data_IF_208930892542
#
_entry.id   IF_208930892542
#
_cell.length_a   1.000
_cell.length_b   1.000
_cell.length_c   1.000
_cell.angle_alpha   90.00
_cell.angle_beta   90.00
_cell.angle_gamma   90.00
#
_symmetry.space_group_name_H-M   'P 1'
#
loop_
_entity.id
_entity.type
_entity.pdbx_description
1 polymer ?
#
# COMPACT_ATOMS: atom_id res chain seq x y z
N UNK A 1 -2.77 -7.97 -18.46
CA UNK A 1 -2.34 -6.37 -18.49
C UNK A 1 -1.72 -6.51 -16.99
N UNK A 2 -0.45 -5.42 -17.24
CA UNK A 2 0.78 -4.98 -16.17
C UNK A 2 0.27 -4.32 -15.51
N UNK A 3 0.18 -4.67 -14.48
CA UNK A 3 -0.59 -3.62 -13.11
C UNK A 3 0.56 -3.05 -12.38
N UNK A 4 1.32 -2.46 -12.73
CA UNK A 4 2.44 -1.72 -12.04
C UNK A 4 1.87 -0.82 -10.92
N UNK A 5 0.74 -0.48 -10.77
CA UNK A 5 0.06 0.21 -9.49
C UNK A 5 0.49 -0.58 -8.13
N UNK A 6 -0.21 -2.05 -8.93
CA UNK A 6 -0.28 -2.89 -7.71
C UNK A 6 0.88 -3.83 -7.57
N UNK A 7 2.11 -3.96 -8.28
CA UNK A 7 3.18 -3.66 -7.84
C UNK A 7 4.06 -3.01 -7.08
N UNK A 8 3.87 -1.93 -7.07
CA UNK A 8 4.59 -0.52 -6.53
C UNK A 8 3.64 -0.57 -5.33
N UNK A 9 2.02 -0.78 -4.97
CA UNK A 9 1.64 -0.66 -3.61
C UNK A 9 2.05 -2.03 -2.72
N UNK A 10 2.60 -3.12 -3.67
CA UNK A 10 2.92 -4.35 -2.75
C UNK A 10 4.35 -4.29 -2.40
N UNK A 11 4.92 -3.42 -2.93
CA UNK A 11 6.31 -3.08 -2.62
C UNK A 11 6.25 -1.88 -1.17
N UNK A 12 5.20 -1.10 -1.15
CA UNK A 12 5.24 -0.45 -0.14
C UNK A 12 4.55 -1.21 1.47
N UNK A 13 3.77 -2.01 0.75
CA UNK A 13 3.08 -3.01 2.22
C UNK A 13 4.44 -4.07 2.50
N UNK A 14 5.17 -4.30 1.54
CA UNK A 14 6.36 -5.56 1.88
C UNK A 14 7.26 -4.60 3.17
N UNK A 15 7.70 -3.13 2.53
CA UNK A 15 8.50 -2.57 3.18
C UNK A 15 8.20 -2.15 4.59
N UNK A 16 6.68 -2.14 4.57
CA UNK A 16 6.18 -1.97 5.62
C UNK A 16 6.28 -2.68 6.99
N UNK A 17 5.91 -3.96 6.48
CA UNK A 17 6.03 -4.84 7.18
C UNK A 17 7.77 -5.51 7.51
N UNK A 18 8.71 -5.30 6.74
CA UNK A 18 9.92 -5.49 7.11
C UNK A 18 10.38 -4.39 7.72
N UNK A 19 9.66 -3.04 8.08
CA UNK A 19 9.72 -1.89 8.72
C UNK A 19 9.57 -3.00 9.97
N UNK A 20 8.44 -3.56 10.50
CA UNK A 20 8.11 -3.97 11.89
C UNK A 20 8.66 -4.79 12.28
N UNK A 21 9.39 -5.86 11.57
CA UNK A 21 10.29 -6.72 12.08
C UNK A 21 11.50 -5.95 12.46
N UNK A 22 11.85 -4.97 12.28
CA UNK A 22 12.98 -3.75 12.77
C UNK A 22 12.83 -3.00 14.17
N UNK A 23 11.52 -3.18 14.61
CA UNK A 23 11.24 -2.44 15.32
C UNK A 23 12.33 -2.36 16.66
N UNK A 24 12.34 -0.88 17.46
CA UNK A 24 13.20 -1.22 18.58
C UNK A 24 12.17 -0.24 19.61
N UNK A 25 12.65 -0.01 20.73
CA UNK A 25 12.50 0.53 22.07
C UNK A 25 12.17 1.99 21.75
N UNK A 26 13.20 2.79 20.93
CA UNK A 26 12.94 3.68 19.57
C UNK A 26 12.48 3.91 18.76
N UNK A 27 11.54 3.45 18.38
CA UNK A 27 11.32 2.78 16.81
C UNK A 27 10.27 1.76 16.99
N UNK A 28 9.16 2.18 17.93
CA UNK A 28 8.08 0.97 18.32
C UNK A 28 7.39 0.47 16.81
N UNK A 29 7.41 -0.45 16.85
CA UNK A 29 6.15 -1.27 16.03
C UNK A 29 5.13 -0.59 15.47
N UNK A 30 4.42 -0.39 14.63
CA UNK A 30 2.82 -0.05 14.03
C UNK A 30 2.67 1.62 14.98
N UNK A 31 3.35 2.58 14.98
CA UNK A 31 3.21 3.53 15.44
C UNK A 31 2.22 4.15 14.52
N UNK A 32 1.49 5.24 14.96
CA UNK A 32 0.35 5.82 13.70
C UNK A 32 0.85 6.65 12.63
N UNK A 33 2.41 7.08 13.09
CA UNK A 33 2.87 7.84 12.33
C UNK A 33 3.40 6.96 11.24
N UNK A 34 3.93 5.99 11.46
CA UNK A 34 4.13 5.04 10.40
C UNK A 34 3.46 4.43 9.77
N UNK A 35 1.94 4.10 9.97
CA UNK A 35 0.59 3.46 9.73
C UNK A 35 0.43 5.11 8.68
N UNK A 36 -0.19 6.32 8.99
CA UNK A 36 0.22 7.24 8.36
C UNK A 36 0.85 7.64 6.95
N UNK A 37 2.09 7.11 7.24
CA UNK A 37 3.58 7.52 5.96
C UNK A 37 3.22 6.08 5.10
N UNK A 38 2.36 5.12 5.28
CA UNK A 38 2.38 3.75 4.30
C UNK A 38 0.99 4.00 3.59
N UNK A 39 0.26 4.94 4.30
CA UNK A 39 -1.53 5.27 3.60
C UNK A 39 -1.22 6.48 2.44
N UNK A 40 -0.52 7.41 2.88
CA UNK A 40 -0.28 8.76 2.29
C UNK A 40 0.59 7.97 1.15
N UNK A 41 1.81 7.27 1.03
CA UNK A 41 2.15 6.53 0.01
C UNK A 41 1.23 5.91 -0.85
N UNK A 42 0.54 5.28 -0.54
CA UNK A 42 -0.42 4.04 -1.26
C UNK A 42 -1.49 5.11 -1.84
N UNK A 43 -2.00 6.14 -1.27
CA UNK A 43 -2.63 7.41 -1.60
C UNK A 43 -2.04 8.01 -3.18
N UNK A 44 -0.62 8.34 -2.69
CA UNK A 44 -0.20 8.79 -4.05
C UNK A 44 0.37 8.27 -5.37
N UNK A 45 0.24 6.71 -5.38
CA UNK A 45 0.30 6.04 -5.91
C UNK A 45 -1.07 5.77 -6.56
N UNK A 46 -2.41 5.85 -5.98
CA UNK A 46 -3.84 5.66 -5.95
C UNK A 46 -3.82 7.17 -6.97
N UNK A 47 -3.47 8.35 -6.73
CA UNK A 47 -3.68 9.12 -7.32
C UNK A 47 -3.08 9.51 -8.56
N UNK A 48 -1.36 9.24 -8.56
CA UNK A 48 -0.49 8.77 -9.94
C UNK A 48 -1.43 7.83 -10.89
N UNK A 49 -2.29 6.42 -10.49
CA UNK A 49 -2.90 5.42 -11.21
C UNK A 49 -4.53 6.35 -11.62
N UNK A 50 -4.83 7.23 -10.97
CA UNK A 50 -6.55 7.89 -11.23
C UNK A 50 -5.59 8.88 -12.53
N UNK A 51 -4.92 9.63 -12.57
CA UNK A 51 -4.28 10.57 -13.51
C UNK A 51 -3.84 9.34 -14.85
N UNK A 52 -3.64 8.59 -14.76
CA UNK A 52 -3.53 7.66 -15.78
C UNK A 52 -4.29 6.45 -16.09
N UNK A 53 -5.27 7.09 -15.55
CA UNK A 53 -7.06 5.71 -15.56
C UNK A 53 -6.33 4.41 -15.74
N UNK A 54 -6.19 4.13 -14.96
CA UNK A 54 -5.84 2.63 -14.54
C UNK A 54 -7.11 2.23 -14.00
N UNK A 55 -7.48 1.36 -13.54
CA UNK A 55 -8.54 0.92 -12.79
C UNK A 55 -7.81 0.16 -11.10
N UNK A 56 -6.30 0.12 -11.19
CA UNK A 56 -5.88 0.01 -9.76
C UNK A 56 -6.03 1.26 -8.87
N UNK A 57 -6.35 2.50 -9.45
CA UNK A 57 -6.40 3.55 -8.08
C UNK A 57 -7.86 2.89 -7.33
N UNK A 58 -8.30 3.20 -7.70
CA UNK A 58 -9.85 2.37 -6.82
C UNK A 58 -9.57 1.79 -5.57
N UNK A 59 -8.68 0.86 -5.79
CA UNK A 59 -8.61 -0.55 -5.34
C UNK A 59 -7.62 -0.47 -4.14
N UNK A 60 -6.50 0.83 -4.95
CA UNK A 60 -5.54 1.08 -3.67
C UNK A 60 -5.76 2.49 -2.79
N UNK A 61 -6.77 3.10 -3.43
CA UNK A 61 -7.45 4.36 -2.46
C UNK A 61 -8.61 3.55 -1.28
N UNK A 62 -9.26 2.45 -1.82
CA UNK A 62 -9.57 1.98 -0.60
C UNK A 62 -8.93 1.04 0.05
N UNK A 63 -8.07 0.57 -0.15
CA UNK A 63 -7.15 -0.04 0.70
C UNK A 63 -6.88 1.17 1.54
N UNK A 64 -6.02 2.25 1.61
CA UNK A 64 -5.95 3.09 2.29
C UNK A 64 -6.40 3.67 3.42
N UNK A 65 -7.93 3.99 2.60
CA UNK A 65 -9.03 4.81 3.53
C UNK A 65 -9.49 3.37 4.80
N UNK A 66 -9.53 2.01 4.06
CA UNK A 66 -9.78 1.10 5.54
C UNK A 66 -8.47 0.71 6.37
N UNK A 67 -7.08 0.87 5.85
CA UNK A 67 -5.95 0.92 6.87
C UNK A 67 -6.01 1.65 7.95
N UNK A 68 -6.75 3.36 7.37
CA UNK A 68 -6.78 4.00 8.92
C UNK A 68 -7.57 4.13 9.59
N UNK A 69 -8.72 3.80 8.86
CA UNK A 69 -10.25 3.38 9.52
C UNK A 69 -10.12 2.50 10.46
N UNK A 70 -9.36 1.16 10.37
CA UNK A 70 -9.54 0.08 10.85
C UNK A 70 -8.26 -0.37 11.33
N UNK A 71 -7.34 0.43 11.57
CA UNK A 71 -5.73 -0.52 11.83
C UNK A 71 -5.27 -1.58 11.07
N UNK A 72 -6.11 -2.00 10.39
CA UNK A 72 -6.10 -3.31 9.83
C UNK A 72 -4.88 -3.36 8.98
N UNK A 73 -4.10 -3.74 8.65
CA UNK A 73 -2.75 -3.84 7.34
C UNK A 73 -3.86 -4.39 6.07
N UNK A 74 -3.25 -4.08 4.82
CA UNK A 74 -4.20 -4.51 4.11
C UNK A 74 -3.43 -5.62 3.24
N UNK A 75 -3.93 -6.87 2.46
CA UNK A 75 -3.49 -7.50 2.11
C UNK A 75 -2.71 -7.43 0.61
N UNK A 76 -2.02 -8.20 0.13
CA UNK A 76 -1.01 -7.95 -1.23
C UNK A 76 -1.98 -7.81 -2.31
N UNK A 77 -2.34 -6.81 -3.14
CA UNK A 77 -2.98 -7.11 -4.36
C UNK A 77 -2.52 -7.74 -5.04
N UNK A 78 -3.59 -9.13 -5.83
CA UNK A 78 -3.45 -9.74 -6.99
C UNK A 78 -2.33 -9.69 -8.50
N UNK A 79 -1.56 -9.62 -8.64
CA UNK A 79 -1.10 -9.51 -10.09
C UNK A 79 -1.53 -10.43 -11.11
N UNK A 80 -2.31 -9.90 -11.97
CA UNK A 80 -2.73 -10.97 -13.05
C UNK A 80 -1.51 -11.12 -13.92
N UNK A 81 -1.40 -12.84 -13.99
CA UNK A 81 -0.43 -12.82 -15.07
C UNK A 81 -0.88 -12.59 -16.23
N UNK A 82 0.20 -12.31 -16.94
CA UNK A 82 -0.32 -11.69 -18.18
C UNK A 82 -0.47 -13.11 -19.50
N UNK A 83 -1.10 -13.56 -19.64
CA UNK A 83 -1.76 -14.37 -20.84
C UNK A 83 -0.55 -13.83 -22.26
N UNK A 84 0.25 -15.04 -21.92
CA UNK A 84 1.26 -15.05 -22.93
C UNK A 84 0.75 -14.98 -24.56
#
# INVERSE_FOLDING_TARGET
>A
MSQPFYAAANKVLTMYALRQERASVKAPAHSDAEVFWACEILEGLSLAAAYAGSKEATAIRNAADLWILTEKIPELFILEEAEQ
#
